data_IF_737850531224
#
_entry.id   IF_737850531224
#
_cell.length_a   1.000
_cell.length_b   1.000
_cell.length_c   1.000
_cell.angle_alpha   90.00
_cell.angle_beta   90.00
_cell.angle_gamma   90.00
#
_symmetry.space_group_name_H-M   'P 1'
#
loop_
_entity.id
_entity.type
_entity.pdbx_description
1 polymer ?
#
# COMPACT_ATOMS: atom_id res chain seq x y z
N UNK A 1 -15.37 25.59 39.62
CA UNK A 1 -15.99 25.38 37.64
C UNK A 1 -16.12 24.21 37.84
N UNK A 2 -17.98 23.27 37.55
CA UNK A 2 -18.07 22.40 37.36
C UNK A 2 -17.58 22.32 35.96
N UNK A 3 -17.42 20.34 35.87
CA UNK A 3 -17.30 20.12 34.42
C UNK A 3 -18.32 21.04 33.48
N UNK A 4 -19.38 20.85 33.40
CA UNK A 4 -20.22 21.19 32.41
C UNK A 4 -19.70 22.33 32.38
N UNK A 5 -19.65 23.81 33.11
CA UNK A 5 -19.18 25.43 33.05
C UNK A 5 -18.00 25.06 32.13
N UNK A 6 -16.94 24.09 32.64
CA UNK A 6 -15.65 24.00 32.19
C UNK A 6 -16.25 23.67 30.20
N UNK A 7 -17.09 22.68 30.09
CA UNK A 7 -17.11 22.39 28.19
C UNK A 7 -17.54 23.61 27.77
N UNK A 8 -18.88 24.20 28.43
CA UNK A 8 -19.56 25.25 27.94
C UNK A 8 -18.38 26.21 27.11
N UNK A 9 -17.61 26.86 28.18
CA UNK A 9 -16.58 27.79 28.39
C UNK A 9 -15.57 27.19 26.93
N UNK A 10 -15.30 26.36 26.99
CA UNK A 10 -14.31 25.66 25.95
C UNK A 10 -14.93 25.85 24.61
N UNK A 11 -16.13 25.25 24.82
CA UNK A 11 -17.11 24.99 23.20
C UNK A 11 -17.36 26.29 22.79
N UNK A 12 -17.37 27.50 23.52
CA UNK A 12 -17.84 29.17 23.01
C UNK A 12 -16.70 29.46 22.67
N UNK A 13 -15.50 29.57 23.36
CA UNK A 13 -14.03 29.91 22.83
C UNK A 13 -13.84 29.04 21.25
N UNK A 14 -14.10 27.89 21.25
CA UNK A 14 -13.62 27.38 20.20
C UNK A 14 -14.62 27.90 18.72
N UNK A 15 -15.99 28.09 19.36
CA UNK A 15 -17.01 28.76 18.59
C UNK A 15 -16.56 30.06 17.68
N UNK A 16 -16.23 30.73 18.57
CA UNK A 16 -15.61 32.43 18.48
C UNK A 16 -14.39 32.17 17.38
N UNK A 17 -13.51 31.29 17.45
CA UNK A 17 -12.34 31.04 16.29
C UNK A 17 -12.58 30.44 14.95
N UNK A 18 -13.78 29.65 15.02
CA UNK A 18 -14.20 29.41 13.38
C UNK A 18 -15.06 30.19 13.48
N UNK A 19 -15.76 31.21 13.41
CA UNK A 19 -16.70 31.83 12.96
C UNK A 19 -18.32 31.64 13.16
N UNK A 20 -18.59 30.72 13.95
CA UNK A 20 -19.94 29.84 14.16
C UNK A 20 -21.01 31.19 14.46
N UNK A 21 -21.89 31.02 14.10
CA UNK A 21 -23.22 31.94 14.02
C UNK A 21 -24.02 31.83 15.49
N UNK A 22 -23.59 32.65 16.31
CA UNK A 22 -23.94 33.27 17.57
C UNK A 22 -25.40 32.21 18.07
N UNK A 23 -26.27 31.93 17.07
CA UNK A 23 -27.41 31.08 17.49
C UNK A 23 -27.36 29.77 17.44
N UNK A 24 -26.57 28.79 16.63
CA UNK A 24 -25.73 27.55 16.90
C UNK A 24 -25.00 27.40 18.29
N UNK A 25 -24.46 28.68 18.66
CA UNK A 25 -23.76 28.62 20.15
C UNK A 25 -24.76 28.06 21.05
N UNK A 26 -25.22 28.88 20.95
CA UNK A 26 -26.75 28.51 22.30
C UNK A 26 -27.32 27.20 21.75
N UNK A 27 -27.48 27.20 20.84
CA UNK A 27 -28.59 25.72 20.45
C UNK A 27 -27.62 24.44 20.61
N UNK A 28 -25.88 24.30 20.35
CA UNK A 28 -25.55 23.56 20.07
C UNK A 28 -24.53 23.01 21.90
N UNK A 29 -24.76 21.52 22.22
CA UNK A 29 -23.83 21.63 23.27
C UNK A 29 -23.00 20.67 22.61
N UNK A 30 -21.52 20.06 23.40
CA UNK A 30 -20.90 18.63 22.89
C UNK A 30 -20.27 18.91 24.47
N UNK A 31 -20.86 17.74 25.08
CA UNK A 31 -20.13 17.44 26.47
C UNK A 31 -18.72 16.77 26.61
N UNK A 32 -17.92 17.21 27.08
CA UNK A 32 -17.11 16.18 27.57
C UNK A 32 -17.20 15.77 28.70
N UNK A 33 -17.55 14.82 29.21
CA UNK A 33 -18.22 13.75 30.60
C UNK A 33 -18.90 14.65 30.89
N UNK A 34 -20.04 13.89 31.77
CA UNK A 34 -21.22 14.15 33.16
C UNK A 34 -22.33 14.71 32.81
N UNK A 35 -23.04 14.63 31.56
CA UNK A 35 -24.28 14.89 32.28
C UNK A 35 -25.07 14.07 32.83
N UNK A 36 -25.31 14.64 34.64
CA UNK A 36 -25.55 14.21 35.27
C UNK A 36 -27.09 14.71 35.28
N UNK A 37 -27.97 13.57 36.32
CA UNK A 37 -29.11 14.02 36.82
C UNK A 37 -29.78 15.71 37.25
N UNK A 38 -28.62 15.93 38.07
CA UNK A 38 -28.02 17.38 38.79
C UNK A 38 -28.25 18.46 38.03
N UNK A 39 -27.54 18.47 37.01
CA UNK A 39 -27.41 19.37 35.59
C UNK A 39 -27.99 19.79 34.51
N UNK A 40 -28.50 18.05 34.32
CA UNK A 40 -29.47 18.08 33.18
C UNK A 40 -30.51 19.21 33.16
N UNK A 41 -31.20 19.79 34.14
CA UNK A 41 -31.94 20.39 34.21
C UNK A 41 -31.70 22.01 34.23
N UNK A 42 -30.04 22.14 33.60
CA UNK A 42 -29.65 23.92 33.68
C UNK A 42 -29.37 23.80 31.93
N UNK A 43 -29.12 22.23 31.36
CA UNK A 43 -28.96 22.54 29.51
C UNK A 43 -30.30 23.32 29.21
N UNK A 44 -29.83 24.07 28.35
CA UNK A 44 -30.92 25.43 27.09
C UNK A 44 -30.24 24.62 26.35
N UNK A 45 -29.11 23.91 25.58
CA UNK A 45 -28.83 23.26 24.38
C UNK A 45 -30.43 23.14 23.33
N UNK A 46 -30.69 22.66 22.48
CA UNK A 46 -31.85 21.86 21.40
C UNK A 46 -31.25 20.75 21.19
N UNK A 47 -29.53 20.63 20.94
CA UNK A 47 -28.99 19.86 20.21
C UNK A 47 -27.77 19.43 20.74
N UNK A 48 -27.30 18.48 21.58
CA UNK A 48 -26.34 17.76 22.19
C UNK A 48 -25.90 16.21 21.56
N UNK A 49 -24.27 16.47 20.72
CA UNK A 49 -23.51 15.89 20.61
C UNK A 49 -22.28 15.14 21.03
N UNK A 50 -22.34 13.75 21.41
CA UNK A 50 -21.62 12.94 22.45
C UNK A 50 -20.64 12.84 21.86
N UNK A 51 -19.29 13.52 21.53
CA UNK A 51 -18.33 13.41 21.19
C UNK A 51 -17.27 12.57 21.91
N UNK A 52 -17.62 12.46 23.14
CA UNK A 52 -17.41 11.57 24.42
C UNK A 52 -17.78 9.78 24.38
N UNK A 53 -17.39 9.42 25.22
CA UNK A 53 -18.11 7.70 25.24
C UNK A 53 -19.00 7.83 26.42
N UNK A 54 -20.30 7.52 26.49
CA UNK A 54 -20.86 7.62 27.70
C UNK A 54 -20.99 9.09 28.13
N UNK A 55 -21.04 10.01 27.89
CA UNK A 55 -20.82 11.35 28.40
C UNK A 55 -22.30 11.61 29.32
N UNK A 56 -23.66 11.15 28.92
CA UNK A 56 -24.90 11.10 29.53
C UNK A 56 -25.15 9.89 30.38
N UNK A 57 -25.41 10.13 31.59
CA UNK A 57 -25.96 9.00 31.99
C UNK A 57 -27.71 8.73 31.78
N UNK A 58 -28.20 7.66 32.27
CA UNK A 58 -29.32 7.39 31.61
C UNK A 58 -30.75 7.96 32.34
N UNK A 59 -30.64 8.50 33.53
CA UNK A 59 -31.71 9.18 33.93
C UNK A 59 -31.51 10.76 33.82
N UNK A 60 -30.40 11.32 33.14
CA UNK A 60 -30.40 12.70 32.58
C UNK A 60 -31.23 12.76 31.31
N UNK A 61 -30.96 11.28 30.68
CA UNK A 61 -31.93 10.99 29.11
C UNK A 61 -33.00 11.50 28.68
N UNK A 62 -33.76 11.35 30.16
CA UNK A 62 -35.51 11.00 29.95
C UNK A 62 -35.55 12.28 30.42
N UNK A 63 -34.61 13.56 31.03
CA UNK A 63 -35.41 15.04 31.70
C UNK A 63 -34.91 15.62 30.23
N UNK A 64 -33.74 15.14 29.45
CA UNK A 64 -33.71 16.36 28.43
C UNK A 64 -34.30 15.65 26.94
N UNK A 65 -34.86 14.45 27.37
CA UNK A 65 -36.11 13.98 25.88
C UNK A 65 -36.96 14.42 26.61
N UNK A 66 -37.64 14.66 27.74
CA UNK A 66 -38.83 15.39 28.20
C UNK A 66 -39.03 17.30 27.58
N UNK A 67 -37.58 17.64 27.67
CA UNK A 67 -37.32 18.63 27.34
C UNK A 67 -37.43 19.13 25.69
N UNK A 68 -37.82 17.86 24.98
CA UNK A 68 -37.55 18.40 24.04
C UNK A 68 -35.99 18.05 23.06
N UNK A 69 -34.86 18.43 24.02
CA UNK A 69 -33.72 18.09 23.65
C UNK A 69 -33.22 16.91 22.70
N UNK A 70 -32.40 17.07 21.23
CA UNK A 70 -32.18 16.28 20.43
C UNK A 70 -31.00 15.88 21.03
N UNK A 71 -30.57 14.38 20.78
CA UNK A 71 -29.39 13.87 21.09
C UNK A 71 -29.00 13.12 20.45
N UNK A 72 -27.44 13.43 19.91
CA UNK A 72 -26.70 12.36 18.64
C UNK A 72 -25.49 11.70 19.31
N UNK A 73 -25.93 10.32 19.75
CA UNK A 73 -25.52 9.14 20.11
C UNK A 73 -23.75 8.91 20.29
N UNK A 74 -23.21 8.39 20.68
CA UNK A 74 -21.38 8.90 21.02
C UNK A 74 -21.20 7.67 19.89
N UNK A 75 -21.88 6.34 19.72
CA UNK A 75 -21.45 5.82 18.64
C UNK A 75 -21.51 6.35 17.49
N UNK A 76 -22.34 6.84 17.04
CA UNK A 76 -22.34 7.80 15.35
C UNK A 76 -21.68 8.99 15.64
N UNK A 77 -21.27 10.04 16.81
CA UNK A 77 -20.97 11.30 16.95
C UNK A 77 -19.34 10.88 17.00
N UNK A 78 -18.84 9.96 17.46
CA UNK A 78 -17.34 9.42 17.83
C UNK A 78 -17.45 8.27 16.74
N UNK A 79 -17.77 7.86 15.41
CA UNK A 79 -17.70 7.11 14.51
C UNK A 79 -16.72 7.24 13.45
N UNK A 80 -16.59 8.82 13.71
CA UNK A 80 -15.71 9.12 12.23
C UNK A 80 -13.86 8.94 13.30
N UNK A 81 -13.39 8.87 13.94
CA UNK A 81 -12.22 8.61 14.55
C UNK A 81 -11.75 7.41 14.15
N UNK A 82 -12.75 6.11 14.40
CA UNK A 82 -12.73 4.88 14.57
C UNK A 82 -12.90 4.56 13.08
N UNK A 83 -13.09 5.10 12.46
CA UNK A 83 -13.31 4.88 10.51
C UNK A 83 -12.04 5.49 9.92
N UNK A 84 -11.59 6.35 10.39
CA UNK A 84 -10.66 7.03 10.08
C UNK A 84 -9.20 6.22 9.98
N UNK A 85 -9.08 5.73 11.52
CA UNK A 85 -7.52 4.78 12.30
C UNK A 85 -8.07 3.66 11.47
N UNK A 86 -9.49 2.82 11.23
CA UNK A 86 -9.34 1.72 10.32
C UNK A 86 -8.85 2.25 8.90
N UNK A 87 -8.52 3.25 8.26
CA UNK A 87 -7.97 3.15 6.99
C UNK A 87 -6.95 3.08 7.15
N UNK A 88 -6.23 4.14 8.43
CA UNK A 88 -4.95 4.02 8.17
C UNK A 88 -4.13 2.66 8.85
N UNK A 89 -4.94 1.92 9.38
CA UNK A 89 -4.86 0.77 9.77
C UNK A 89 -4.87 -0.41 8.41
N UNK A 90 -5.20 -0.19 7.56
CA UNK A 90 -5.40 -0.68 6.28
C UNK A 90 -4.06 -0.51 5.00
N UNK A 91 -4.25 0.91 5.03
CA UNK A 91 -2.73 1.45 4.39
C UNK A 91 -2.03 0.82 5.29
N UNK A 92 -1.42 0.97 6.46
CA UNK A 92 -0.13 0.67 6.65
C UNK A 92 0.31 -0.90 6.57
N UNK A 93 -0.82 -1.61 6.81
CA UNK A 93 -0.57 -3.19 6.65
C UNK A 93 -0.01 -3.45 4.54
N UNK A 94 -0.98 -2.37 3.76
CA UNK A 94 -0.51 -2.47 2.34
C UNK A 94 0.84 -2.13 2.57
N UNK A 95 1.02 -0.91 2.55
CA UNK A 95 2.93 -0.52 2.80
C UNK A 95 3.63 -1.72 2.92
N UNK A 96 3.39 -2.45 4.48
CA UNK A 96 4.29 -3.01 4.90
C UNK A 96 4.60 -4.04 3.94
N UNK A 97 3.63 -4.82 3.41
CA UNK A 97 3.71 -5.96 2.60
C UNK A 97 4.41 -6.04 1.51
N UNK A 98 4.07 -4.53 0.84
CA UNK A 98 4.64 -3.99 -0.29
C UNK A 98 6.30 -3.72 -0.02
N UNK A 99 6.92 -3.52 1.20
CA UNK A 99 7.92 -2.66 1.76
C UNK A 99 8.46 -4.23 1.53
N UNK A 100 8.08 -5.17 2.59
CA UNK A 100 8.81 -6.70 2.42
C UNK A 100 8.76 -7.16 1.15
N UNK A 101 7.74 -7.42 0.39
CA UNK A 101 7.64 -7.68 -1.11
C UNK A 101 9.18 -7.09 -2.03
N UNK A 102 9.28 -5.81 -1.59
CA UNK A 102 10.40 -4.92 -2.63
C UNK A 102 11.98 -5.80 -1.51
N UNK A 103 11.86 -5.58 -0.36
CA UNK A 103 12.85 -6.11 0.39
C UNK A 103 13.49 -7.44 -0.01
N UNK A 104 12.63 -8.33 -0.22
CA UNK A 104 12.70 -9.90 -0.59
C UNK A 104 13.34 -10.02 -1.83
N UNK A 105 12.67 -9.05 -3.03
CA UNK A 105 13.05 -8.86 -4.74
C UNK A 105 14.59 -8.39 -4.65
N UNK A 106 14.68 -7.28 -3.48
CA UNK A 106 16.05 -6.76 -3.63
C UNK A 106 17.16 -7.55 -2.97
N UNK A 107 16.86 -8.35 -2.17
CA UNK A 107 17.72 -9.60 -1.47
C UNK A 107 18.05 -10.36 -2.60
N UNK A 108 16.71 -10.85 -3.28
CA UNK A 108 16.97 -12.26 -4.12
C UNK A 108 17.83 -11.58 -5.24
N UNK A 109 17.85 -10.50 -6.09
CA UNK A 109 18.61 -9.85 -6.82
C UNK A 109 20.08 -9.69 -6.70
N UNK A 110 20.66 -9.05 -5.44
CA UNK A 110 21.74 -8.78 -4.98
C UNK A 110 22.36 -10.20 -4.56
N UNK A 111 21.82 -11.55 -4.20
CA UNK A 111 21.91 -12.64 -4.01
C UNK A 111 22.90 -13.19 -5.60
N UNK A 112 21.32 -13.09 -6.55
CA UNK A 112 21.97 -13.61 -8.04
C UNK A 112 22.83 -13.14 -8.33
N UNK A 113 22.88 -11.25 -8.18
CA UNK A 113 24.49 -10.68 -8.86
C UNK A 113 25.46 -11.27 -7.88
N UNK A 114 25.37 -11.40 -7.17
CA UNK A 114 26.77 -11.94 -6.25
C UNK A 114 26.88 -13.62 -6.66
N UNK A 115 26.34 -14.53 -7.22
CA UNK A 115 25.86 -15.82 -8.14
C UNK A 115 26.83 -15.87 -9.23
N UNK A 116 26.40 -14.18 -9.92
CA UNK A 116 26.52 -14.52 -11.64
C UNK A 116 28.47 -14.16 -11.40
N UNK A 117 28.80 -13.21 -10.20
CA UNK A 117 29.66 -12.50 -10.53
C UNK A 117 31.28 -13.77 -9.86
N UNK A 118 30.54 -14.62 -9.08
CA UNK A 118 31.49 -16.09 -8.16
C UNK A 118 31.73 -16.84 -9.49
N UNK A 119 30.19 -17.09 -10.46
CA UNK A 119 30.15 -17.83 -11.42
C UNK A 119 31.40 -18.05 -12.59
N UNK A 120 31.92 -16.31 -13.11
CA UNK A 120 32.05 -15.93 -14.03
C UNK A 120 33.64 -16.32 -13.62
N UNK A 121 34.04 -15.44 -12.00
CA UNK A 121 35.39 -15.86 -11.74
C UNK A 121 35.91 -17.17 -11.54
N UNK A 122 35.13 -18.34 -11.40
CA UNK A 122 35.41 -19.67 -11.42
C UNK A 122 35.45 -20.55 -12.71
N UNK A 123 34.54 -19.84 -13.98
CA UNK A 123 35.22 -20.47 -15.11
C UNK A 123 35.76 -19.69 -16.12
N UNK A 124 36.31 -19.55 -16.35
CA UNK A 124 37.23 -18.23 -17.11
C UNK A 124 37.37 -18.83 -18.66
N UNK A 125 36.96 -20.39 -18.72
CA UNK A 125 36.72 -20.92 -20.24
C UNK A 125 35.51 -21.12 -21.12
N UNK A 126 34.68 -20.85 -20.12
CA UNK A 126 33.54 -20.70 -20.29
C UNK A 126 32.57 -21.93 -20.73
N UNK A 127 32.78 -23.34 -20.48
CA UNK A 127 32.47 -24.50 -21.26
C UNK A 127 31.46 -24.42 -20.42
N UNK A 128 30.78 -23.87 -18.80
CA UNK A 128 29.87 -24.33 -18.31
C UNK A 128 29.23 -23.05 -18.57
N UNK A 129 29.01 -22.12 -19.52
CA UNK A 129 28.08 -21.20 -19.31
C UNK A 129 26.79 -21.75 -20.25
N UNK A 130 26.89 -22.30 -21.26
CA UNK A 130 25.34 -23.02 -22.27
C UNK A 130 24.34 -23.44 -21.31
N UNK A 131 24.78 -24.71 -20.61
CA UNK A 131 23.83 -25.08 -19.46
C UNK A 131 23.42 -24.01 -18.51
N UNK A 132 24.01 -23.45 -18.05
CA UNK A 132 23.85 -22.12 -17.22
C UNK A 132 22.64 -21.11 -17.63
N UNK A 133 23.05 -20.79 -18.73
CA UNK A 133 22.02 -19.98 -19.10
C UNK A 133 20.43 -20.87 -19.42
N UNK A 134 20.20 -21.69 -20.02
CA UNK A 134 18.62 -22.66 -19.54
C UNK A 134 18.23 -22.45 -18.16
N UNK A 135 19.30 -22.80 -16.75
CA UNK A 135 18.59 -23.04 -15.90
C UNK A 135 18.12 -21.28 -15.39
N UNK A 136 18.94 -20.42 -16.00
CA UNK A 136 18.69 -18.93 -15.37
C UNK A 136 17.09 -18.09 -16.09
N UNK A 137 16.90 -19.05 -17.45
CA UNK A 137 15.91 -18.61 -18.40
C UNK A 137 14.53 -19.74 -17.40
N UNK A 138 14.81 -20.52 -17.16
CA UNK A 138 13.54 -21.09 -16.80
C UNK A 138 13.16 -20.60 -15.03
N UNK A 139 14.27 -20.51 -14.23
CA UNK A 139 13.90 -20.27 -13.03
C UNK A 139 13.65 -18.58 -12.80
N UNK A 140 14.05 -17.64 -13.58
CA UNK A 140 12.89 -16.57 -14.34
C UNK A 140 11.68 -16.43 -14.48
N UNK A 141 11.53 -17.35 -15.80
CA UNK A 141 9.92 -17.97 -16.01
C UNK A 141 9.22 -18.53 -14.95
N UNK A 142 9.66 -19.12 -13.99
CA UNK A 142 8.86 -19.55 -13.19
C UNK A 142 8.52 -18.37 -11.98
N UNK A 143 9.52 -17.72 -11.53
CA UNK A 143 9.56 -16.29 -10.98
C UNK A 143 8.46 -15.16 -11.28
N UNK A 144 8.31 -15.12 -12.87
CA UNK A 144 7.77 -14.52 -13.40
C UNK A 144 6.22 -15.29 -13.40
N UNK A 145 6.04 -15.83 -13.26
CA UNK A 145 4.70 -16.78 -13.53
C UNK A 145 4.51 -16.46 -11.73
N UNK A 146 4.67 -16.99 -10.54
CA UNK A 146 4.46 -16.56 -9.34
C UNK A 146 4.06 -15.38 -9.38
N UNK A 147 4.43 -13.96 -9.96
CA UNK A 147 4.47 -12.87 -9.57
C UNK A 147 3.19 -12.11 -10.23
N UNK A 148 3.02 -12.91 -11.45
CA UNK A 148 1.73 -12.40 -12.44
C UNK A 148 0.51 -13.22 -12.06
N UNK A 149 0.79 -14.14 -11.00
CA UNK A 149 -0.97 -14.76 -10.67
C UNK A 149 -1.04 -13.97 -8.78
N UNK A 150 0.45 -13.08 -8.19
CA UNK A 150 0.29 -12.29 -7.48
C UNK A 150 -0.23 -11.30 -7.23
N UNK A 151 0.29 -10.10 -7.90
CA UNK A 151 0.18 -8.98 -8.41
C UNK A 151 -0.07 -8.91 -9.84
N UNK A 152 -1.07 -8.45 -10.16
CA UNK A 152 -1.54 -8.70 -11.63
C UNK A 152 -1.25 -7.03 -12.16
N UNK A 153 -1.89 -6.07 -11.33
CA UNK A 153 -1.64 -4.95 -11.45
C UNK A 153 -0.18 -4.23 -11.46
N UNK A 154 0.83 -4.65 -10.74
CA UNK A 154 2.10 -4.22 -11.02
C UNK A 154 2.94 -4.46 -11.83
N UNK A 155 2.72 -5.65 -13.08
CA UNK A 155 3.60 -6.15 -13.72
C UNK A 155 3.88 -5.10 -14.85
N UNK A 156 3.35 -4.06 -14.95
CA UNK A 156 3.55 -3.28 -16.32
C UNK A 156 4.57 -2.30 -16.54
N UNK A 157 5.41 -1.88 -15.30
CA UNK A 157 6.66 -1.31 -14.98
C UNK A 157 7.95 -2.34 -15.14
N UNK A 158 7.81 -3.50 -14.60
CA UNK A 158 9.02 -4.79 -14.86
C UNK A 158 9.33 -4.99 -16.13
N UNK A 159 8.27 -4.94 -16.94
CA UNK A 159 7.78 -5.54 -18.45
C UNK A 159 8.98 -4.48 -19.33
N UNK A 160 8.77 -3.03 -18.84
CA UNK A 160 9.32 -2.19 -19.47
C UNK A 160 10.69 -2.11 -19.60
N UNK A 161 11.42 -2.58 -18.46
CA UNK A 161 12.87 -2.32 -18.03
C UNK A 161 13.57 -3.45 -18.74
N UNK A 162 12.94 -4.58 -19.05
CA UNK A 162 13.04 -6.08 -19.53
C UNK A 162 13.09 -6.05 -21.29
N UNK A 163 12.70 -5.14 -21.57
CA UNK A 163 12.77 -5.01 -23.36
C UNK A 163 13.86 -4.35 -23.85
N UNK A 164 14.46 -3.45 -22.95
CA UNK A 164 15.60 -2.23 -23.34
C UNK A 164 17.17 -3.30 -23.37
N UNK A 165 17.10 -4.29 -22.44
CA UNK A 165 18.13 -5.86 -22.24
C UNK A 165 18.07 -6.41 -22.79
N UNK A 166 16.76 -7.12 -23.54
CA UNK A 166 16.53 -8.24 -24.71
C UNK A 166 17.01 -7.73 -26.14
N UNK A 167 16.83 -6.51 -25.91
CA UNK A 167 17.39 -6.12 -27.39
C UNK A 167 18.93 -5.95 -27.86
N UNK A 168 19.58 -6.06 -26.89
CA UNK A 168 21.03 -6.25 -26.61
C UNK A 168 21.36 -7.77 -26.91
N UNK A 169 20.45 -8.39 -26.73
CA UNK A 169 20.66 -9.89 -26.47
C UNK A 169 20.83 -10.61 -27.87
N UNK A 170 19.64 -9.90 -28.92
CA UNK A 170 19.42 -10.23 -30.29
C UNK A 170 21.04 -10.08 -31.30
N UNK A 171 21.14 -8.84 -31.06
CA UNK A 171 22.31 -8.02 -31.32
C UNK A 171 23.81 -8.96 -30.82
N UNK A 172 23.80 -9.28 -30.12
CA UNK A 172 25.41 -9.92 -29.62
C UNK A 172 24.93 -11.33 -30.20
N UNK A 173 24.13 -12.06 -30.34
CA UNK A 173 23.79 -13.28 -30.83
C UNK A 173 23.79 -13.44 -32.76
N UNK A 174 23.38 -12.40 -33.31
CA UNK A 174 23.44 -12.21 -34.93
C UNK A 174 24.59 -12.73 -35.23
N UNK A 175 26.02 -12.16 -35.07
CA UNK A 175 27.42 -12.70 -35.58
C UNK A 175 27.22 -14.03 -35.27
N UNK A 176 27.12 -14.53 -34.49
CA UNK A 176 27.04 -15.83 -34.02
C UNK A 176 26.15 -16.99 -34.95
N UNK A 177 25.05 -16.23 -35.14
CA UNK A 177 23.92 -17.10 -36.56
C UNK A 177 24.81 -16.69 -37.83
N UNK A 178 25.26 -15.84 -37.71
CA UNK A 178 26.13 -15.82 -39.48
C UNK A 178 27.41 -16.20 -39.53
N UNK A 179 27.95 -16.38 -38.35
CA UNK A 179 29.80 -17.70 -38.79
C UNK A 179 28.92 -18.90 -38.95
N UNK A 180 27.90 -19.63 -37.87
CA UNK A 180 27.51 -20.75 -38.26
C UNK A 180 27.26 -21.25 -39.39
N UNK A 181 26.36 -20.26 -39.69
CA UNK A 181 25.60 -19.99 -41.67
C UNK A 181 26.91 -19.82 -42.16
N UNK A 182 27.65 -19.97 -42.28
CA UNK A 182 29.17 -19.26 -42.65
C UNK A 182 29.76 -20.71 -43.16
N UNK A 183 30.38 -21.50 -41.82
CA UNK A 183 30.42 -22.72 -41.84
C UNK A 183 29.56 -23.52 -42.37
N UNK A 184 28.67 -23.91 -42.38
CA UNK A 184 27.73 -24.72 -42.99
C UNK A 184 27.68 -24.55 -44.04
N UNK A 185 27.56 -23.56 -44.72
CA UNK A 185 28.09 -23.09 -46.48
C UNK A 185 29.13 -23.72 -47.21
N UNK A 186 30.35 -23.55 -46.17
CA UNK A 186 31.48 -23.76 -46.97
C UNK A 186 31.61 -25.16 -46.73
N UNK A 187 31.24 -25.92 -45.81
CA UNK A 187 31.29 -27.31 -45.74
C UNK A 187 30.38 -27.80 -46.64
N UNK A 188 29.23 -27.61 -46.85
CA UNK A 188 28.87 -27.97 -47.90
C UNK A 188 29.09 -28.04 -49.04
N UNK A 189 29.89 -26.88 -49.51
CA UNK A 189 30.40 -26.47 -50.91
C UNK A 189 32.08 -27.91 -51.17
N UNK A 190 32.88 -27.51 -49.85
CA UNK A 190 33.75 -28.45 -50.27
C UNK A 190 33.45 -29.87 -49.92
N UNK A 191 32.17 -30.39 -49.10
CA UNK A 191 32.01 -31.53 -49.64
C UNK A 191 30.97 -31.94 -50.91
N UNK A 192 30.72 -30.90 -51.45
CA UNK A 192 29.76 -30.98 -52.66
C UNK A 192 31.25 -31.40 -54.01
N UNK A 193 32.28 -30.87 -54.01
CA UNK A 193 33.18 -30.87 -54.61
C UNK A 193 34.03 -32.17 -54.09
N UNK A 194 33.81 -32.92 -53.33
CA UNK A 194 34.51 -34.29 -53.04
C UNK A 194 33.54 -35.38 -53.71
N UNK A 195 32.27 -35.18 -54.01
CA UNK A 195 31.61 -35.81 -54.40
C UNK A 195 31.88 -36.07 -56.03
N UNK A 196 31.42 -35.16 -56.35
CA UNK A 196 32.09 -35.18 -58.11
C UNK A 196 33.21 -35.24 -58.31
N UNK A 197 34.47 -35.84 -58.54
CA UNK A 197 35.85 -35.90 -58.66
C UNK A 197 35.94 -37.13 -58.78
#
# INVERSE_FOLDING_TARGET
MNALAATNRNFNLASRLLGLDSKLEKSLLIPFREIKAENANEIKAKFIVEADNHPTDPKPDEILKKKGVVILPDIFANSGGVTVSYFEWVQLDIYRKFSNALAVTVISSVAWIGYEVYFKATDPFNERQQSAWILKMHAFTLSLIFFLKKFPFFCFLFLFSFFFSFSFFILLLLPYFYYYYYYYYYYYEVCYDYIHL
#
